data_IF_121679741070
#
_entry.id   IF_121679741070
#
_cell.length_a   1.000
_cell.length_b   1.000
_cell.length_c   1.000
_cell.angle_alpha   90.00
_cell.angle_beta   90.00
_cell.angle_gamma   90.00
#
_symmetry.space_group_name_H-M   'P 1'
#
loop_
_entity.id
_entity.type
_entity.pdbx_description
1 polymer ?
#
# COMPACT_ATOMS: atom_id res chain seq x y z
N UNK A 1 -10.34 68.20 10.50
CA UNK A 1 -10.30 69.17 10.22
C UNK A 1 -11.18 68.64 8.15
N UNK A 2 -11.83 69.52 8.39
CA UNK A 2 -12.80 68.81 7.05
C UNK A 2 -12.00 69.50 5.56
N UNK A 3 -12.12 68.75 4.72
CA UNK A 3 -12.57 69.08 3.67
C UNK A 3 -13.25 68.17 2.42
N UNK A 4 -14.28 68.32 1.51
CA UNK A 4 -14.71 67.93 0.95
C UNK A 4 -14.63 68.14 -0.31
N UNK A 5 -14.48 67.60 -1.61
CA UNK A 5 -15.03 68.68 -3.02
C UNK A 5 -15.48 67.33 -3.71
N UNK A 6 -16.62 67.39 -4.11
CA UNK A 6 -17.45 67.15 -5.49
C UNK A 6 -17.63 67.87 -6.88
N UNK A 7 -18.13 67.55 -7.93
CA UNK A 7 -17.64 66.73 -8.76
C UNK A 7 -17.71 67.65 -10.41
N UNK A 8 -17.35 67.50 -11.13
CA UNK A 8 -17.73 67.74 -12.18
C UNK A 8 -18.57 67.16 -13.73
N UNK A 9 -19.40 67.18 -13.75
CA UNK A 9 -20.57 66.44 -15.01
C UNK A 9 -20.25 67.26 -16.32
N UNK A 10 -20.08 66.76 -16.77
CA UNK A 10 -20.41 67.46 -18.43
C UNK A 10 -20.91 66.34 -19.59
N UNK A 11 -21.88 66.76 -20.07
CA UNK A 11 -22.82 65.90 -20.67
C UNK A 11 -22.48 66.49 -22.05
N UNK A 12 -22.39 65.26 -23.06
CA UNK A 12 -22.53 65.83 -24.50
C UNK A 12 -22.88 64.86 -25.48
N UNK A 13 -23.62 64.51 -26.24
CA UNK A 13 -24.93 64.21 -27.03
C UNK A 13 -24.72 63.28 -28.19
N UNK A 14 -25.83 62.37 -27.84
CA UNK A 14 -26.14 61.25 -28.59
C UNK A 14 -25.92 61.58 -30.11
N UNK A 15 -25.43 60.92 -31.18
CA UNK A 15 -25.18 60.56 -32.28
C UNK A 15 -26.07 59.08 -32.31
N UNK A 16 -27.26 59.47 -33.12
CA UNK A 16 -27.75 57.89 -33.60
C UNK A 16 -27.07 57.70 -35.15
N UNK A 17 -27.10 56.43 -34.87
CA UNK A 17 -26.80 55.75 -36.67
C UNK A 17 -27.61 54.38 -36.19
N UNK A 18 -28.22 54.36 -36.64
CA UNK A 18 -29.35 53.12 -37.61
C UNK A 18 -28.42 52.24 -38.49
N UNK A 19 -28.49 51.09 -38.22
CA UNK A 19 -27.38 49.79 -38.87
C UNK A 19 -27.90 48.83 -38.40
N UNK A 20 -29.15 48.36 -39.38
CA UNK A 20 -29.60 47.23 -39.34
C UNK A 20 -28.35 45.99 -40.08
N UNK A 21 -28.19 45.15 -38.96
CA UNK A 21 -27.69 44.34 -39.36
C UNK A 21 -28.26 42.55 -39.33
N UNK A 22 -28.31 41.80 -40.20
CA UNK A 22 -28.60 40.88 -40.36
C UNK A 22 -28.27 39.81 -38.90
N UNK A 23 -28.75 39.18 -38.02
CA UNK A 23 -29.45 38.03 -37.28
C UNK A 23 -28.41 37.18 -37.76
N UNK A 24 -27.22 36.53 -37.99
CA UNK A 24 -26.44 35.13 -37.59
C UNK A 24 -26.30 34.90 -36.37
N UNK A 25 -27.75 33.86 -36.17
CA UNK A 25 -27.24 33.14 -34.82
C UNK A 25 -25.71 32.08 -34.96
N UNK A 26 -25.50 32.02 -34.07
CA UNK A 26 -24.17 31.04 -34.09
C UNK A 26 -24.61 29.14 -34.17
N UNK A 27 -24.10 28.30 -34.53
CA UNK A 27 -24.46 27.09 -34.71
C UNK A 27 -24.38 26.51 -33.29
N UNK A 28 -25.53 25.83 -33.21
CA UNK A 28 -24.94 25.41 -31.71
C UNK A 28 -24.81 24.34 -31.30
N UNK A 29 -23.40 24.41 -31.18
CA UNK A 29 -22.47 23.45 -31.03
C UNK A 29 -22.72 22.95 -29.46
N UNK A 30 -23.55 21.95 -30.12
CA UNK A 30 -23.68 21.23 -28.21
C UNK A 30 -22.29 20.13 -27.74
N UNK A 31 -21.69 20.50 -26.72
CA UNK A 31 -20.07 20.17 -26.16
C UNK A 31 -20.42 19.13 -26.17
N UNK A 32 -20.21 18.10 -26.80
CA UNK A 32 -20.08 16.80 -27.10
C UNK A 32 -19.03 16.12 -25.86
N UNK A 33 -20.15 16.17 -24.58
CA UNK A 33 -19.96 15.47 -23.57
C UNK A 33 -19.40 14.06 -23.84
N UNK A 34 -17.88 14.13 -24.04
CA UNK A 34 -16.66 12.76 -24.52
C UNK A 34 -17.35 11.81 -23.31
N UNK A 35 -18.03 10.91 -23.37
CA UNK A 35 -18.24 9.84 -22.70
C UNK A 35 -16.60 9.45 -21.89
N UNK A 36 -16.51 9.58 -20.58
CA UNK A 36 -15.42 9.32 -19.57
C UNK A 36 -15.13 8.10 -19.68
N UNK A 37 -14.27 7.56 -20.74
CA UNK A 37 -13.91 6.14 -20.60
C UNK A 37 -13.14 5.18 -19.16
N UNK A 38 -14.43 4.93 -18.30
CA UNK A 38 -13.91 4.77 -17.09
C UNK A 38 -13.03 3.78 -17.42
N UNK A 39 -11.29 4.28 -16.75
CA UNK A 39 -10.43 3.50 -16.73
C UNK A 39 -10.65 2.35 -15.47
N UNK A 40 -10.16 0.93 -16.72
CA UNK A 40 -10.28 -0.04 -15.37
C UNK A 40 -8.94 0.29 -14.72
N UNK A 41 -9.44 -0.26 -13.20
CA UNK A 41 -8.27 -0.02 -12.00
C UNK A 41 -7.12 -1.00 -12.35
N UNK A 42 -5.83 -1.26 -11.88
CA UNK A 42 -4.81 -1.59 -12.35
C UNK A 42 -4.96 -3.05 -10.84
N UNK A 43 -3.82 -3.76 -11.48
CA UNK A 43 -4.38 -5.03 -10.31
C UNK A 43 -3.32 -4.44 -9.09
N UNK A 44 -3.61 -4.97 -7.84
CA UNK A 44 -2.50 -4.61 -6.47
C UNK A 44 -1.89 -6.43 -6.28
N UNK A 45 -0.40 -6.18 -6.40
CA UNK A 45 0.10 -7.02 -6.13
C UNK A 45 0.99 -7.13 -4.85
N UNK A 46 0.34 -7.98 -3.85
CA UNK A 46 1.03 -7.89 -2.96
C UNK A 46 2.28 -9.28 -2.50
N UNK A 47 3.39 -8.88 -2.28
CA UNK A 47 4.88 -9.47 -2.47
C UNK A 47 5.19 -9.84 -0.86
N UNK A 48 5.69 -11.16 -0.73
CA UNK A 48 6.71 -11.59 0.52
C UNK A 48 7.77 -10.87 0.43
N UNK A 49 8.50 -10.59 1.14
CA UNK A 49 10.06 -10.36 1.14
C UNK A 49 10.62 -11.39 0.86
N UNK A 50 12.01 -11.69 0.28
CA UNK A 50 13.28 -12.84 0.07
C UNK A 50 13.14 -13.39 1.81
N UNK A 51 13.94 -14.51 1.41
CA UNK A 51 14.52 -15.05 2.96
C UNK A 51 15.59 -14.19 3.74
N UNK A 52 14.83 -14.04 5.14
CA UNK A 52 15.74 -13.63 6.15
C UNK A 52 17.22 -14.34 6.38
N UNK A 53 18.77 -13.40 6.46
CA UNK A 53 19.35 -13.84 6.49
C UNK A 53 19.79 -14.65 8.27
N UNK A 54 18.60 -14.30 9.08
CA UNK A 54 18.40 -14.60 10.59
C UNK A 54 17.74 -16.51 10.20
N UNK A 55 18.91 -17.47 10.66
CA UNK A 55 18.40 -18.46 10.80
C UNK A 55 16.83 -18.91 11.67
N UNK A 56 15.99 -19.68 11.15
CA UNK A 56 15.01 -20.07 11.51
C UNK A 56 14.83 -21.51 12.53
N UNK A 57 16.11 -22.30 11.83
CA UNK A 57 16.75 -23.38 12.44
C UNK A 57 17.12 -23.53 13.86
N UNK A 58 16.94 -23.31 14.99
CA UNK A 58 16.87 -23.30 16.21
C UNK A 58 15.88 -23.51 17.33
N UNK A 59 16.28 -24.10 18.56
CA UNK A 59 14.77 -24.26 19.75
C UNK A 59 15.31 -23.41 20.72
N UNK A 60 14.48 -22.59 20.89
CA UNK A 60 14.62 -21.15 21.72
C UNK A 60 13.43 -21.25 22.88
N UNK A 61 13.53 -20.83 24.00
CA UNK A 61 11.97 -20.47 25.27
C UNK A 61 11.80 -19.24 24.28
N UNK A 62 10.27 -19.26 25.03
CA UNK A 62 9.76 -18.12 24.90
C UNK A 62 10.43 -16.50 24.78
N UNK A 63 11.18 -16.39 26.09
CA UNK A 63 11.77 -14.92 26.32
C UNK A 63 13.06 -15.31 25.34
N UNK A 64 13.66 -16.25 24.83
CA UNK A 64 14.61 -16.09 23.74
C UNK A 64 14.21 -15.68 22.23
N UNK A 65 13.03 -16.08 21.99
CA UNK A 65 11.95 -16.12 21.04
C UNK A 65 11.72 -14.45 20.84
N UNK A 66 11.41 -13.61 21.86
CA UNK A 66 10.96 -12.21 22.20
C UNK A 66 12.96 -11.71 21.71
N UNK A 67 13.82 -11.87 21.87
CA UNK A 67 15.31 -11.77 21.56
C UNK A 67 15.57 -11.89 19.93
N UNK A 68 14.89 -12.93 19.70
CA UNK A 68 15.54 -13.48 18.25
C UNK A 68 14.36 -12.43 17.14
N UNK A 69 13.42 -12.52 17.89
CA UNK A 69 12.19 -11.63 16.99
C UNK A 69 12.52 -10.26 16.60
N UNK A 70 13.04 -9.26 17.90
CA UNK A 70 13.79 -8.26 18.12
C UNK A 70 15.24 -8.02 16.40
N UNK A 71 16.18 -8.96 16.73
CA UNK A 71 17.01 -9.53 15.66
C UNK A 71 16.41 -9.63 14.31
N UNK A 72 15.29 -10.11 14.25
CA UNK A 72 14.59 -10.72 13.03
C UNK A 72 13.69 -9.01 12.32
N UNK A 73 13.39 -8.62 13.11
CA UNK A 73 12.93 -7.10 12.93
C UNK A 73 14.01 -6.22 12.33
N UNK A 74 15.21 -6.21 12.66
CA UNK A 74 15.83 -5.01 12.13
C UNK A 74 17.26 -5.96 11.01
N UNK A 75 16.44 -7.65 10.63
CA UNK A 75 17.37 -8.35 10.02
C UNK A 75 17.57 -7.97 8.75
N UNK A 76 18.12 -8.12 7.65
CA UNK A 76 18.47 -8.05 6.34
C UNK A 76 18.11 -9.24 5.37
N UNK A 77 17.88 -9.63 4.00
CA UNK A 77 17.68 -10.68 3.51
C UNK A 77 19.17 -11.70 3.78
N UNK A 78 18.91 -12.38 3.15
CA UNK A 78 19.84 -13.71 3.11
C UNK A 78 21.00 -13.58 1.92
N UNK A 79 22.18 -13.39 2.00
CA UNK A 79 23.00 -13.06 0.44
C UNK A 79 22.62 -14.22 -0.43
N UNK A 80 23.13 -13.65 -2.04
CA UNK A 80 23.20 -14.41 -2.80
C UNK A 80 21.90 -15.50 -3.52
N UNK A 81 20.52 -14.56 -3.04
CA UNK A 81 19.12 -15.05 -3.26
C UNK A 81 19.06 -14.06 -4.56
N UNK A 82 18.19 -14.23 -5.51
CA UNK A 82 18.15 -13.92 -6.88
C UNK A 82 16.11 -14.27 -6.94
N UNK A 83 16.02 -12.66 -7.14
CA UNK A 83 14.67 -12.83 -7.25
C UNK A 83 14.29 -13.47 -8.61
N UNK A 84 12.77 -13.99 -8.29
CA UNK A 84 12.11 -14.52 -8.89
C UNK A 84 11.97 -13.48 -10.49
N UNK A 85 11.96 -14.67 -11.75
CA UNK A 85 12.11 -13.46 -13.06
C UNK A 85 10.45 -12.67 -13.35
N UNK A 86 9.35 -13.48 -12.89
CA UNK A 86 8.22 -13.16 -12.82
C UNK A 86 7.76 -11.38 -11.77
N UNK A 87 8.17 -11.76 -10.66
CA UNK A 87 8.26 -10.83 -10.09
C UNK A 87 9.42 -9.35 -10.29
N UNK A 88 10.30 -9.30 -11.55
CA UNK A 88 11.25 -8.45 -11.92
C UNK A 88 9.80 -7.64 -12.80
N UNK A 89 9.28 -8.67 -13.75
CA UNK A 89 8.67 -8.29 -15.10
C UNK A 89 7.37 -7.54 -14.32
N UNK A 90 7.05 -7.59 -13.37
CA UNK A 90 5.54 -6.97 -12.61
C UNK A 90 6.44 -5.89 -12.34
N UNK A 91 7.57 -5.81 -11.35
CA UNK A 91 8.11 -4.52 -11.17
C UNK A 91 7.96 -3.25 -12.09
N UNK A 92 8.76 -3.51 -13.18
CA UNK A 92 8.89 -3.08 -14.82
C UNK A 92 7.71 -2.60 -14.72
N UNK A 93 6.78 -3.43 -15.14
CA UNK A 93 5.31 -2.90 -15.59
C UNK A 93 4.22 -2.17 -14.34
N UNK A 94 4.63 -1.99 -13.41
CA UNK A 94 3.79 -1.19 -12.21
C UNK A 94 4.19 0.22 -11.98
N UNK A 95 3.06 1.09 -12.20
CA UNK A 95 2.76 2.26 -11.96
C UNK A 95 3.63 2.93 -10.76
N UNK A 96 3.06 2.13 -9.49
CA UNK A 96 4.17 2.35 -8.67
C UNK A 96 4.42 1.36 -7.64
N UNK A 97 5.94 1.46 -6.88
CA UNK A 97 5.99 0.22 -5.88
C UNK A 97 6.17 0.65 -4.57
N UNK A 98 5.45 0.15 -3.76
CA UNK A 98 6.01 0.32 -2.07
C UNK A 98 7.12 -0.82 -1.39
N UNK A 99 7.19 -0.34 -0.19
CA UNK A 99 8.48 -1.70 0.85
C UNK A 99 7.82 -0.78 1.72
N UNK A 100 7.48 -1.93 2.34
CA UNK A 100 7.84 -1.90 4.14
C UNK A 100 9.11 -1.34 4.74
N UNK A 101 9.11 -0.75 5.64
CA UNK A 101 10.14 0.28 6.21
C UNK A 101 11.51 -1.02 6.61
N UNK A 102 10.83 -2.26 6.80
CA UNK A 102 11.51 -3.71 7.23
C UNK A 102 12.79 -3.64 6.65
N UNK A 103 14.06 -3.77 6.66
CA UNK A 103 15.51 -3.93 6.38
C UNK A 103 15.36 -4.95 4.74
N UNK A 104 14.84 -6.07 5.11
CA UNK A 104 14.57 -7.30 4.21
C UNK A 104 13.29 -6.88 3.07
N UNK A 105 12.46 -6.01 3.32
CA UNK A 105 11.49 -6.09 2.93
C UNK A 105 12.11 -4.81 1.51
N UNK A 106 12.93 -3.62 1.57
CA UNK A 106 13.52 -3.24 1.27
C UNK A 106 14.48 -3.50 0.70
N UNK A 107 15.70 -4.32 0.52
CA UNK A 107 16.56 -5.32 -0.03
C UNK A 107 15.74 -6.11 -1.09
N UNK A 108 14.67 -6.59 -0.71
CA UNK A 108 13.38 -7.29 -1.44
C UNK A 108 13.41 -6.32 -2.82
N UNK A 109 13.13 -5.43 -2.34
CA UNK A 109 11.84 -4.53 -3.45
C UNK A 109 13.34 -3.38 -4.05
N UNK A 110 14.50 -3.20 -3.56
CA UNK A 110 15.30 -3.00 -4.30
C UNK A 110 16.28 -4.16 -5.58
N UNK A 111 16.46 -5.65 -4.86
CA UNK A 111 16.84 -6.42 -5.96
C UNK A 111 15.54 -6.78 -7.57
N UNK A 112 14.55 -6.24 -7.04
CA UNK A 112 13.30 -6.62 -7.71
C UNK A 112 13.02 -5.59 -8.63
N UNK A 113 13.48 -4.38 -8.22
CA UNK A 113 12.91 -2.86 -9.15
C UNK A 113 13.53 -2.45 -10.14
N UNK A 114 15.21 -2.75 -10.02
CA UNK A 114 16.16 -2.89 -10.71
C UNK A 114 16.21 -1.19 -11.02
N UNK A 115 16.40 -0.31 -10.14
CA UNK A 115 16.59 1.15 -10.06
C UNK A 115 15.24 1.72 -10.12
N UNK A 116 14.28 1.65 -10.37
CA UNK A 116 12.92 2.25 -9.76
C UNK A 116 12.73 2.90 -8.51
N UNK A 117 12.03 3.77 -8.72
CA UNK A 117 11.60 4.32 -7.39
C UNK A 117 10.84 3.39 -6.48
N UNK A 118 11.33 2.97 -5.29
CA UNK A 118 10.35 2.57 -4.21
C UNK A 118 10.24 3.08 -2.76
N UNK A 119 8.49 3.71 -3.06
CA UNK A 119 8.25 4.16 -1.92
C UNK A 119 8.11 3.66 -0.52
N UNK A 120 8.92 3.42 0.45
CA UNK A 120 9.01 2.59 1.64
C UNK A 120 7.70 3.86 3.11
N UNK A 121 7.30 2.87 3.35
CA UNK A 121 6.13 2.94 4.11
C UNK A 121 5.67 2.08 5.44
N UNK A 122 6.00 2.97 6.91
CA UNK A 122 5.29 1.79 7.69
C UNK A 122 4.05 0.98 7.74
N UNK A 123 3.58 1.80 7.55
CA UNK A 123 2.27 1.40 7.11
C UNK A 123 2.40 -0.58 6.79
N UNK A 124 3.52 -0.62 6.04
CA UNK A 124 3.48 -2.12 5.72
C UNK A 124 4.16 -2.50 6.48
N UNK A 125 4.58 -2.42 7.89
CA UNK A 125 5.42 -3.41 8.42
C UNK A 125 4.58 -5.01 9.17
N UNK A 126 5.40 -5.92 9.46
CA UNK A 126 4.92 -6.98 9.75
C UNK A 126 3.67 -6.72 11.06
N UNK A 127 2.47 -7.29 10.98
CA UNK A 127 1.78 -7.36 12.49
C UNK A 127 2.49 -8.31 13.53
N UNK A 128 2.70 -7.44 14.96
CA UNK A 128 3.27 -7.79 16.12
C UNK A 128 3.20 -9.69 16.50
N UNK A 129 4.15 -9.85 17.00
CA UNK A 129 4.39 -11.49 17.45
C UNK A 129 5.23 -11.87 18.62
N UNK A 130 4.92 -11.02 19.84
CA UNK A 130 4.68 -10.86 21.32
C UNK A 130 4.98 -12.55 21.85
N UNK A 131 6.16 -12.77 22.16
CA UNK A 131 6.05 -14.20 22.81
C UNK A 131 4.61 -14.04 24.12
N UNK A 132 4.25 -15.66 23.45
CA UNK A 132 3.65 -15.61 25.16
C UNK A 132 3.80 -16.09 25.97
N UNK A 133 3.18 -16.31 27.26
CA UNK A 133 3.80 -16.02 28.55
C UNK A 133 3.59 -17.70 28.99
N UNK A 134 4.57 -18.46 28.30
CA UNK A 134 4.46 -19.84 28.29
C UNK A 134 6.09 -20.10 29.20
N UNK A 135 5.97 -21.34 30.08
CA UNK A 135 7.10 -21.90 30.43
C UNK A 135 8.54 -21.96 29.58
N UNK A 136 9.47 -21.60 30.42
CA UNK A 136 11.22 -21.20 29.45
C UNK A 136 11.38 -22.73 29.25
N UNK A 137 11.38 -23.54 29.76
CA UNK A 137 11.62 -25.01 29.35
C UNK A 137 10.96 -25.97 28.66
N UNK A 138 9.94 -25.07 27.58
CA UNK A 138 8.99 -25.47 26.58
C UNK A 138 10.20 -24.71 25.60
N UNK A 139 10.63 -25.39 24.41
CA UNK A 139 11.90 -25.02 23.82
C UNK A 139 10.78 -25.27 22.28
N UNK A 140 11.02 -24.08 21.43
CA UNK A 140 10.44 -24.28 19.63
C UNK A 140 11.31 -23.63 18.93
N UNK A 141 10.89 -23.77 17.88
CA UNK A 141 11.55 -23.25 16.34
C UNK A 141 11.05 -22.27 16.32
N UNK A 142 11.50 -20.96 15.95
CA UNK A 142 11.13 -19.29 15.70
C UNK A 142 9.80 -19.47 14.74
N UNK A 143 9.65 -20.88 14.34
CA UNK A 143 8.69 -20.90 13.06
C UNK A 143 7.69 -21.27 13.87
N UNK A 144 7.03 -21.99 14.73
CA UNK A 144 6.56 -22.68 15.88
C UNK A 144 6.04 -21.40 16.80
N UNK A 145 7.19 -21.02 17.30
CA UNK A 145 7.07 -19.52 18.21
C UNK A 145 5.73 -19.01 17.52
N UNK A 146 6.29 -18.37 16.24
CA UNK A 146 5.57 -17.34 15.49
C UNK A 146 3.93 -17.90 15.08
N UNK A 147 3.45 -19.46 14.93
CA UNK A 147 2.13 -19.68 14.81
C UNK A 147 1.72 -19.88 16.10
N UNK A 148 2.56 -20.13 17.63
CA UNK A 148 1.68 -19.89 18.96
C UNK A 148 1.48 -18.42 19.38
N UNK A 149 2.36 -17.52 18.90
CA UNK A 149 2.03 -15.97 19.35
C UNK A 149 0.87 -15.56 18.45
N UNK A 150 1.26 -16.00 17.63
CA UNK A 150 0.02 -15.47 16.46
C UNK A 150 -1.35 -15.99 17.21
N UNK A 151 -1.80 -17.10 17.54
CA UNK A 151 -2.70 -17.73 18.04
C UNK A 151 -2.95 -17.04 19.35
N UNK A 152 -2.04 -16.61 20.67
CA UNK A 152 -2.39 -15.94 21.51
C UNK A 152 -2.72 -14.62 21.36
N UNK A 153 -2.43 -13.81 20.25
CA UNK A 153 -2.52 -12.62 19.94
C UNK A 153 -4.14 -13.18 18.93
N UNK A 154 -4.59 -13.66 18.27
CA UNK A 154 -6.08 -14.02 18.18
C UNK A 154 -6.95 -13.94 19.10
N UNK A 155 -6.87 -15.34 20.28
CA UNK A 155 -7.48 -15.97 21.17
C UNK A 155 -7.51 -14.59 22.33
N UNK A 156 -6.57 -14.34 22.62
CA UNK A 156 -6.11 -13.31 23.76
C UNK A 156 -5.70 -12.19 23.76
N UNK A 157 -5.72 -11.63 22.54
CA UNK A 157 -5.55 -10.00 22.50
C UNK A 157 -3.83 -9.97 23.04
N UNK A 158 -2.78 -10.92 23.23
CA UNK A 158 -1.26 -10.44 23.72
C UNK A 158 -1.20 -9.91 22.67
N UNK A 159 -0.75 -8.75 23.21
CA UNK A 159 0.11 -8.01 22.17
C UNK A 159 1.05 -7.45 22.12
N UNK A 160 1.65 -7.74 23.94
CA UNK A 160 2.86 -7.20 24.57
C UNK A 160 3.46 -5.80 24.70
N UNK A 161 2.41 -4.54 24.57
CA UNK A 161 2.37 -3.19 24.84
C UNK A 161 2.45 -2.67 23.57
N UNK A 162 2.58 -3.38 22.12
CA UNK A 162 2.50 -3.59 20.82
C UNK A 162 1.16 -3.22 20.33
N UNK A 163 1.09 -3.33 18.96
CA UNK A 163 -0.10 -3.49 18.03
C UNK A 163 -1.37 -4.45 18.50
N UNK A 164 -2.01 -3.89 19.27
CA UNK A 164 -3.79 -5.01 19.23
C UNK A 164 -3.89 -5.24 17.91
N UNK A 165 -5.10 -6.64 18.02
CA UNK A 165 -5.43 -7.29 16.75
C UNK A 165 -5.94 -6.06 16.09
N UNK A 166 -7.57 -5.79 16.66
CA UNK A 166 -7.96 -4.27 16.18
C UNK A 166 -7.27 -3.21 15.41
N UNK A 167 -6.22 -2.68 16.00
CA UNK A 167 -5.67 -1.80 15.27
C UNK A 167 -4.74 -2.43 14.12
N UNK A 168 -3.97 -3.32 14.30
CA UNK A 168 -3.50 -3.94 12.80
C UNK A 168 -4.45 -4.20 11.84
N UNK A 169 -5.69 -4.77 12.51
CA UNK A 169 -7.01 -4.68 11.12
C UNK A 169 -6.92 -3.56 10.68
N UNK A 170 -7.04 -2.08 11.49
CA UNK A 170 -7.22 -0.96 11.05
C UNK A 170 -6.51 -0.26 9.88
N UNK A 171 -4.99 -0.65 10.37
CA UNK A 171 -4.10 -0.30 9.68
C UNK A 171 -4.14 -0.73 8.13
N UNK A 172 -4.48 -2.33 8.36
CA UNK A 172 -4.84 -3.40 7.09
C UNK A 172 -5.58 -2.57 6.24
N UNK A 173 -6.64 -2.40 6.77
CA UNK A 173 -8.21 -1.73 5.64
C UNK A 173 -7.26 0.12 5.01
N UNK A 174 -7.04 0.87 5.90
CA UNK A 174 -5.75 1.78 5.73
C UNK A 174 -5.08 1.26 4.61
N UNK A 175 -4.00 0.39 4.74
CA UNK A 175 -3.50 0.03 3.69
C UNK A 175 -4.04 -0.57 2.43
N UNK A 176 -4.74 -1.04 2.37
CA UNK A 176 -6.06 -1.15 1.27
C UNK A 176 -6.25 -0.19 0.40
N UNK A 177 -6.98 0.72 1.28
CA UNK A 177 -7.49 2.03 0.87
C UNK A 177 -6.28 3.03 0.03
N UNK A 178 -5.58 2.84 0.44
CA UNK A 178 -4.14 3.76 -0.02
C UNK A 178 -3.69 2.69 -1.47
N UNK A 179 -3.92 1.43 -1.42
CA UNK A 179 -3.30 0.69 -2.57
C UNK A 179 -4.46 0.60 -3.92
N UNK A 180 -6.21 0.76 -3.38
CA UNK A 180 -7.11 1.17 -4.34
C UNK A 180 -6.94 2.02 -4.70
N UNK A 181 -6.92 3.24 -4.15
CA UNK A 181 -6.45 4.82 -4.44
C UNK A 181 -5.75 5.06 -5.45
N UNK A 182 -4.49 4.16 -5.29
CA UNK A 182 -3.35 4.06 -6.41
C UNK A 182 -3.50 2.89 -7.63
N UNK A 183 -4.32 2.24 -7.48
CA UNK A 183 -4.45 1.22 -8.59
C UNK A 183 -5.66 1.98 -9.92
N UNK A 184 -6.70 2.79 -8.86
CA UNK A 184 -7.39 3.46 -10.16
C UNK A 184 -7.02 4.65 -11.08
N UNK A 185 -5.49 4.63 -11.19
CA UNK A 185 -4.88 5.45 -12.77
C UNK A 185 -5.17 4.73 -13.27
N UNK A 186 -5.52 3.22 -13.40
CA UNK A 186 -5.21 2.31 -14.82
C UNK A 186 -3.99 1.42 -14.53
N UNK A 187 -2.78 1.74 -13.43
CA UNK A 187 -1.95 1.06 -13.64
C UNK A 187 -1.52 0.31 -11.91
N UNK A 188 -0.71 -0.95 -12.65
CA UNK A 188 -0.57 -1.97 -11.61
C UNK A 188 0.03 -1.48 -10.25
N UNK A 189 0.18 -1.87 -9.08
CA UNK A 189 0.74 -1.34 -7.90
C UNK A 189 1.26 -2.69 -7.14
N UNK A 190 2.80 -2.50 -6.95
CA UNK A 190 3.15 -3.69 -5.98
C UNK A 190 4.14 -2.90 -5.04
N UNK A 191 3.68 -4.01 -4.01
CA UNK A 191 3.81 -3.88 -2.07
C UNK A 191 4.82 -5.00 -2.19
N UNK A 192 5.99 -5.06 -1.42
CA UNK A 192 7.22 -5.34 -0.87
C UNK A 192 7.05 -5.65 0.34
N UNK A 193 6.47 -6.45 1.51
CA UNK A 193 5.68 -6.66 2.43
C UNK A 193 6.04 -8.11 3.29
N UNK A 194 4.71 -8.15 4.35
CA UNK A 194 5.37 -9.74 4.98
C UNK A 194 4.17 -10.24 5.02
N UNK A 195 4.28 -11.92 5.10
CA UNK A 195 3.24 -12.98 5.07
C UNK A 195 2.19 -12.68 5.95
N UNK A 196 2.34 -11.96 7.12
CA UNK A 196 0.77 -12.27 7.82
C UNK A 196 0.16 -10.70 7.48
N UNK A 197 0.81 -9.77 7.06
CA UNK A 197 0.23 -8.62 6.79
C UNK A 197 -0.48 -8.28 5.76
N UNK A 198 0.21 -8.96 4.26
CA UNK A 198 -0.38 -9.22 3.33
C UNK A 198 -1.37 -10.00 3.50
N UNK A 199 -1.73 -10.70 4.65
CA UNK A 199 -2.94 -11.68 4.78
C UNK A 199 -4.22 -10.83 4.95
N UNK A 200 -3.92 -9.75 5.83
CA UNK A 200 -4.82 -8.74 6.92
C UNK A 200 -4.87 -8.01 5.37
N UNK A 201 -3.97 -7.25 4.57
CA UNK A 201 -4.64 -6.40 3.65
C UNK A 201 -5.30 -7.12 2.44
N UNK A 202 -5.30 -8.13 2.25
CA UNK A 202 -5.67 -8.74 1.03
C UNK A 202 -6.83 -9.93 1.42
N UNK A 203 -7.41 -9.57 2.75
CA UNK A 203 -9.00 -10.04 3.22
C UNK A 203 -9.53 -8.22 3.07
N UNK A 204 -8.49 -7.37 3.72
CA UNK A 204 -9.50 -5.73 3.30
C UNK A 204 -9.66 -5.41 2.03
N UNK A 205 -8.71 -6.01 0.82
CA UNK A 205 -9.00 -5.83 -0.57
C UNK A 205 -9.98 -6.62 -0.77
N UNK A 206 -10.18 -7.80 -0.68
CA UNK A 206 -11.89 -9.09 -1.02
C UNK A 206 -12.96 -8.10 -0.58
N UNK A 207 -12.74 -7.58 0.70
CA UNK A 207 -14.20 -6.59 1.72
C UNK A 207 -14.76 -5.65 0.69
N UNK A 208 -13.52 -5.21 -0.19
CA UNK A 208 -13.65 -3.99 -1.08
C UNK A 208 -14.54 -4.81 -2.50
N UNK A 209 -14.59 -5.02 -3.00
CA UNK A 209 -15.14 -6.33 -4.28
C UNK A 209 -13.88 -6.99 -5.10
N UNK A 210 -12.39 -6.49 -4.54
CA UNK A 210 -11.45 -6.74 -5.01
C UNK A 210 -10.90 -8.79 -5.07
N UNK A 211 -10.60 -9.21 -6.46
CA UNK A 211 -10.66 -10.34 -6.49
C UNK A 211 -9.26 -11.38 -6.14
N UNK A 212 -8.67 -11.93 -5.70
CA UNK A 212 -7.66 -12.39 -5.77
C UNK A 212 -7.57 -13.69 -6.88
N UNK A 213 -7.15 -13.31 -7.98
CA UNK A 213 -6.86 -13.93 -9.57
C UNK A 213 -5.19 -14.79 -9.74
N UNK A 214 -4.19 -14.38 -8.26
CA UNK A 214 -3.39 -15.39 -8.58
C UNK A 214 -2.84 -15.36 -7.05
N UNK A 215 -2.10 -16.85 -6.91
CA UNK A 215 -1.69 -16.64 -5.24
C UNK A 215 -0.69 -18.04 -5.21
N UNK A 216 0.65 -17.31 -4.90
CA UNK A 216 1.35 -18.45 -4.54
C UNK A 216 2.10 -18.67 -2.74
N UNK A 217 0.94 -18.48 -2.02
CA UNK A 217 1.10 -18.69 -0.86
C UNK A 217 1.78 -17.71 -0.10
N UNK A 218 2.31 -18.55 0.85
CA UNK A 218 3.40 -17.58 1.74
C UNK A 218 4.70 -17.85 2.03
N UNK A 219 5.17 -18.56 0.79
CA UNK A 219 6.43 -18.83 0.63
C UNK A 219 7.38 -17.75 0.38
N UNK A 220 8.62 -17.28 0.71
CA UNK A 220 9.33 -16.05 0.54
C UNK A 220 9.41 -15.73 -1.39
N UNK A 221 9.42 -14.22 -1.07
CA UNK A 221 9.33 -14.39 -2.99
C UNK A 221 7.97 -14.41 -3.32
N UNK A 222 6.84 -14.64 -2.45
CA UNK A 222 5.31 -15.01 -3.10
C UNK A 222 4.90 -13.52 -3.38
N UNK A 223 3.73 -14.25 -4.34
CA UNK A 223 3.18 -13.05 -4.85
C UNK A 223 1.29 -13.32 -4.67
N UNK A 224 0.75 -12.17 -4.70
CA UNK A 224 -0.77 -12.62 -4.40
C UNK A 224 -1.37 -11.31 -4.97
N UNK A 225 -2.15 -11.66 -6.30
CA UNK A 225 -2.29 -10.33 -7.56
C UNK A 225 -4.03 -10.51 -7.22
N UNK A 226 -4.81 -9.53 -6.96
CA UNK A 226 -5.88 -8.76 -6.94
C UNK A 226 -6.44 -7.96 -8.02
N UNK A 227 -6.98 -8.13 -8.45
CA UNK A 227 -7.68 -7.27 -9.47
C UNK A 227 -10.10 -7.26 -9.64
N UNK A 228 -10.10 -6.08 -9.80
CA UNK A 228 -11.37 -5.35 -9.72
C UNK A 228 -11.97 -5.87 -10.90
N UNK A 229 -12.86 -6.39 -10.76
CA UNK A 229 -13.35 -7.06 -12.27
C UNK A 229 -15.84 -6.69 -11.84
#
# INVERSE_FOLDING_TARGET
MKLKARPLVMSAPALSLDSTEPSVSPPDVAPSVGALVAVRPGAIILTRHGEPALSRKCLISARQYGDWWAKYEIGGLLAGQTPPPELVAAAQGAGAIYASTRQRAQETAAAVAAGREVMADVMFIEAPLPPPPIPEWIKLSPKWWGVVSRFWWHAFDHHGGQETRAQAEARADQAAQKLIARAESGQDVLVFAHGYFNHMVGRALKADGWKLVHNQGFKYWSQRRYEKR
#
